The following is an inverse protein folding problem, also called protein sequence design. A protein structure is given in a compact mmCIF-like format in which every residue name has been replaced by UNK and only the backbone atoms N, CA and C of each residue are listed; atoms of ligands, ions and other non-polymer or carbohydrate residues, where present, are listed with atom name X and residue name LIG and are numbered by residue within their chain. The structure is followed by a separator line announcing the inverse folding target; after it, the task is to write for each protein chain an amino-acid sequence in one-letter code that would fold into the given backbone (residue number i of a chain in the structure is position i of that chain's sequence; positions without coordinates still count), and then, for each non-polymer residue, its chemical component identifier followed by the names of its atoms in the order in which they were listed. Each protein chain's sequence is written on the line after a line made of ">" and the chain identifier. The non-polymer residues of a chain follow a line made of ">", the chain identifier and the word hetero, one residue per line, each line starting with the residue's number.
data_IF_974932508691
#
_entry.id   IF_974932508691
#
_cell.length_a   1.000
_cell.length_b   1.000
_cell.length_c   1.000
_cell.angle_alpha   90.00
_cell.angle_beta   90.00
_cell.angle_gamma   90.00
#
_symmetry.space_group_name_H-M   'P 1'
#
loop_
_entity.id
_entity.type
_entity.pdbx_description
1 polymer ?
#
# COMPACT_ATOMS: atom_id res chain seq x y z
N UNK A 1 15.85 33.46 8.41
CA UNK A 1 15.80 32.34 9.53
C UNK A 1 14.66 32.05 10.06
N UNK A 2 13.22 32.16 9.92
CA UNK A 2 11.91 32.15 9.64
C UNK A 2 11.54 31.21 9.18
N UNK A 3 11.82 30.79 7.44
CA UNK A 3 11.39 30.10 6.54
C UNK A 3 12.08 28.54 7.45
N UNK A 4 13.03 28.34 8.21
CA UNK A 4 13.51 27.16 8.84
C UNK A 4 13.06 26.66 10.23
N UNK A 5 12.18 27.31 10.40
CA UNK A 5 11.17 27.26 11.85
C UNK A 5 10.27 26.51 11.30
N UNK A 6 9.49 27.24 10.28
CA UNK A 6 8.33 26.67 10.36
C UNK A 6 8.34 24.87 9.34
N UNK A 7 9.51 24.15 8.58
CA UNK A 7 9.71 23.19 8.04
C UNK A 7 9.79 22.52 8.89
N UNK A 8 10.36 22.92 10.51
CA UNK A 8 10.49 21.95 11.67
C UNK A 8 9.22 21.56 12.31
N UNK A 9 8.53 22.21 12.26
CA UNK A 9 7.35 21.91 12.75
C UNK A 9 6.07 20.95 12.13
N UNK A 10 6.52 20.79 10.74
CA UNK A 10 5.91 20.02 9.69
C UNK A 10 6.06 18.79 9.22
N UNK A 11 7.10 18.21 10.32
CA UNK A 11 7.59 16.82 10.38
C UNK A 11 7.11 16.17 11.54
N UNK A 12 5.99 16.19 12.15
CA UNK A 12 5.34 15.71 13.12
C UNK A 12 3.63 15.39 12.72
N UNK A 13 3.66 14.26 12.41
CA UNK A 13 2.27 13.42 12.56
C UNK A 13 1.29 13.92 13.46
N UNK A 14 0.39 14.30 13.61
CA UNK A 14 -0.46 14.70 14.38
C UNK A 14 -2.13 14.36 14.82
N UNK A 15 -2.70 13.08 14.84
CA UNK A 15 -3.49 12.52 14.97
C UNK A 15 -4.83 13.62 15.49
N UNK A 16 -4.35 14.53 16.06
CA UNK A 16 -5.58 15.06 16.36
C UNK A 16 -5.69 16.25 15.09
N UNK A 17 -5.05 16.90 14.47
CA UNK A 17 -4.97 18.02 13.57
C UNK A 17 -5.59 17.37 12.34
N UNK A 18 -5.02 15.88 12.32
CA UNK A 18 -5.57 15.35 10.75
C UNK A 18 -6.82 14.37 10.92
N UNK A 19 -7.63 14.51 12.15
CA UNK A 19 -9.25 14.46 12.42
C UNK A 19 -9.90 15.48 11.87
N UNK A 20 -9.07 16.51 12.53
CA UNK A 20 -9.73 17.90 12.03
C UNK A 20 -10.19 18.47 10.97
N UNK A 21 -8.70 18.07 10.56
CA UNK A 21 -9.21 18.53 9.17
C UNK A 21 -9.58 17.83 8.20
N UNK A 22 -9.88 16.52 8.43
CA UNK A 22 -10.83 15.51 7.34
C UNK A 22 -12.29 15.60 7.78
N UNK A 23 -12.81 15.74 9.32
CA UNK A 23 -13.89 16.05 9.49
C UNK A 23 -14.34 17.19 10.98
N UNK A 24 -13.94 18.18 10.76
CA UNK A 24 -14.12 19.16 11.88
C UNK A 24 -15.16 18.43 12.67
N UNK A 25 -16.33 18.65 12.52
CA UNK A 25 -17.34 18.33 13.24
C UNK A 25 -17.55 17.35 14.11
N UNK A 26 -17.27 16.14 13.41
CA UNK A 26 -16.85 14.74 14.27
C UNK A 26 -15.94 15.18 15.74
N UNK A 27 -14.89 15.47 14.75
CA UNK A 27 -13.60 15.83 15.99
C UNK A 27 -13.61 16.68 17.04
N UNK A 28 -14.65 17.78 17.04
CA UNK A 28 -15.16 18.47 18.52
C UNK A 28 -16.20 17.63 19.22
N UNK A 29 -16.92 16.70 18.31
CA UNK A 29 -17.90 15.33 19.20
C UNK A 29 -16.83 14.50 20.26
N UNK A 30 -15.58 14.19 19.70
CA UNK A 30 -14.94 12.90 20.24
C UNK A 30 -13.89 13.07 21.56
N UNK A 31 -14.33 12.37 22.47
CA UNK A 31 -13.83 12.80 23.85
C UNK A 31 -12.15 12.89 24.03
N UNK A 32 -11.37 13.45 25.32
CA UNK A 32 -10.09 13.77 24.72
C UNK A 32 -9.51 12.14 25.03
N UNK A 33 -10.20 11.22 25.77
CA UNK A 33 -9.55 10.04 26.17
C UNK A 33 -9.79 8.93 24.88
N UNK A 34 -10.89 9.11 24.17
CA UNK A 34 -10.91 8.73 23.16
C UNK A 34 -9.42 9.12 21.88
N UNK A 35 -9.23 10.39 21.60
CA UNK A 35 -7.78 10.81 20.83
C UNK A 35 -6.65 10.10 21.47
N UNK A 36 -6.49 9.95 23.30
CA UNK A 36 -5.31 9.38 23.43
C UNK A 36 -5.05 8.41 23.37
N UNK A 37 -6.30 7.19 23.38
CA UNK A 37 -6.59 5.81 22.71
C UNK A 37 -6.43 5.62 20.78
N UNK A 38 -6.75 6.29 20.24
CA UNK A 38 -6.44 6.43 18.63
C UNK A 38 -4.83 6.77 18.17
N UNK A 39 -4.01 7.99 19.49
CA UNK A 39 -2.68 8.38 19.49
C UNK A 39 -1.91 6.77 19.56
N UNK A 40 -2.74 6.39 20.71
CA UNK A 40 -1.67 4.66 21.20
C UNK A 40 -1.62 3.68 20.57
N UNK A 41 -3.12 3.55 19.39
CA UNK A 41 -3.24 2.47 18.69
C UNK A 41 -2.62 2.73 17.53
N UNK A 42 -2.24 3.94 16.76
CA UNK A 42 -1.99 4.55 15.82
C UNK A 42 -0.76 4.43 16.46
N UNK A 43 0.08 4.34 17.25
CA UNK A 43 1.59 4.39 17.30
C UNK A 43 2.68 5.75 16.96
N UNK A 44 1.24 6.89 17.41
CA UNK A 44 2.06 8.43 17.30
C UNK A 44 3.24 8.72 17.48
N UNK A 45 3.69 8.72 19.09
CA UNK A 45 5.01 8.44 19.41
C UNK A 45 5.96 7.67 18.73
N UNK A 46 5.87 6.33 18.04
CA UNK A 46 6.44 5.61 17.73
C UNK A 46 7.27 6.39 16.19
N UNK A 47 5.93 7.11 15.25
CA UNK A 47 6.27 7.34 13.83
C UNK A 47 7.16 8.51 14.43
N UNK A 48 6.42 9.34 15.32
CA UNK A 48 7.36 10.87 15.29
C UNK A 48 8.74 10.40 15.91
N UNK A 49 8.82 9.73 16.73
CA UNK A 49 9.71 9.29 16.74
C UNK A 49 10.74 8.68 15.40
N UNK A 50 10.51 7.93 14.64
CA UNK A 50 10.96 7.47 13.39
C UNK A 50 11.32 8.71 12.53
N UNK A 51 10.36 9.95 12.25
CA UNK A 51 10.46 10.99 11.48
C UNK A 51 11.43 11.73 12.38
N UNK A 52 11.81 12.23 13.31
CA UNK A 52 12.73 12.47 14.20
C UNK A 52 14.33 12.30 14.19
N UNK A 53 14.24 11.05 14.13
CA UNK A 53 15.39 10.33 13.95
C UNK A 53 16.54 9.97 12.44
N UNK A 54 15.51 10.03 12.22
CA UNK A 54 15.65 10.05 10.24
C UNK A 54 15.59 11.26 9.59
N UNK A 55 15.36 12.47 10.58
CA UNK A 55 15.18 13.60 9.78
C UNK A 55 16.08 14.19 8.39
N UNK A 56 15.63 14.14 7.01
CA UNK A 56 16.17 14.75 6.15
C UNK A 56 16.18 13.44 4.96
N UNK A 57 16.01 12.51 5.79
CA UNK A 57 15.57 11.19 4.91
C UNK A 57 14.18 11.32 4.34
N UNK A 58 14.01 11.10 2.59
CA UNK A 58 13.16 11.25 2.12
C UNK A 58 13.12 9.63 1.03
N UNK A 59 11.78 9.18 0.23
CA UNK A 59 11.96 8.56 -0.58
C UNK A 59 12.51 7.10 -0.23
N UNK A 60 12.95 6.46 -1.33
CA UNK A 60 14.14 5.20 -0.70
C UNK A 60 14.93 5.52 0.39
N UNK A 61 15.18 6.61 0.87
CA UNK A 61 16.67 6.51 1.94
C UNK A 61 14.84 6.16 3.49
N UNK A 62 13.99 6.76 3.29
CA UNK A 62 13.33 7.06 4.40
C UNK A 62 12.42 5.60 4.66
N UNK A 63 12.11 4.71 3.14
CA UNK A 63 11.92 3.19 3.16
C UNK A 63 12.97 2.61 3.72
N UNK A 64 14.17 2.69 3.80
CA UNK A 64 15.61 1.89 4.19
C UNK A 64 15.34 2.28 5.73
N UNK A 65 14.89 3.21 6.22
CA UNK A 65 15.35 3.73 7.65
C UNK A 65 13.54 3.02 8.45
N UNK A 66 12.66 2.67 8.09
CA UNK A 66 11.52 2.10 8.11
C UNK A 66 11.70 0.51 8.21
N UNK A 67 12.84 -0.43 7.79
CA UNK A 67 13.25 -1.28 7.21
C UNK A 67 14.17 -1.32 8.70
N UNK A 68 14.93 -0.70 8.84
CA UNK A 68 16.56 -0.84 10.17
C UNK A 68 15.37 -0.71 11.67
N UNK A 69 14.28 0.31 11.05
CA UNK A 69 13.46 0.54 12.86
C UNK A 69 13.04 -0.67 13.29
N UNK A 70 12.40 -1.65 12.49
CA UNK A 70 11.45 -2.74 11.83
C UNK A 70 12.20 -3.66 12.14
N UNK A 71 13.33 -3.93 11.62
CA UNK A 71 14.44 -5.04 11.86
C UNK A 71 13.60 -6.28 10.68
N UNK A 72 13.41 -5.90 9.72
CA UNK A 72 12.70 -7.12 8.83
C UNK A 72 13.95 -7.02 7.63
N UNK A 73 13.50 -8.53 6.77
CA UNK A 73 13.78 -8.70 5.96
C UNK A 73 13.26 -9.20 4.97
N UNK A 74 13.53 -8.98 3.25
CA UNK A 74 13.02 -9.79 2.35
C UNK A 74 13.33 -10.87 1.37
N UNK A 75 13.08 -11.25 1.28
CA UNK A 75 13.12 -12.90 0.15
C UNK A 75 12.32 -12.91 -0.59
N UNK A 76 12.92 -12.56 -2.24
CA UNK A 76 12.61 -12.38 -3.49
C UNK A 76 12.73 -13.56 -3.94
N UNK A 77 11.40 -13.81 -4.38
CA UNK A 77 11.63 -14.96 -5.44
C UNK A 77 10.78 -15.30 -6.80
N UNK A 78 11.48 -15.69 -7.39
CA UNK A 78 10.84 -15.81 -9.04
C UNK A 78 11.24 -14.06 -9.66
N UNK A 79 12.65 -13.60 -9.17
CA UNK A 79 13.32 -12.48 -9.24
C UNK A 79 13.94 -12.57 -11.46
N UNK A 80 13.73 -13.41 -11.27
CA UNK A 80 14.19 -13.92 -13.38
C UNK A 80 12.16 -13.30 -14.31
N UNK A 81 11.77 -13.42 -13.16
CA UNK A 81 10.43 -12.72 -13.89
C UNK A 81 10.45 -11.28 -13.67
N UNK A 82 11.11 -10.54 -12.89
CA UNK A 82 11.65 -9.07 -12.77
C UNK A 82 12.29 -8.41 -13.95
N UNK A 83 11.19 -7.98 -15.24
CA UNK A 83 11.93 -7.36 -16.56
C UNK A 83 13.22 -5.96 -15.51
N UNK A 84 13.79 -5.95 -16.64
CA UNK A 84 14.80 -5.42 -16.68
C UNK A 84 14.94 -3.67 -17.25
N UNK A 85 13.95 -3.82 -18.39
CA UNK A 85 13.89 -2.39 -18.97
C UNK A 85 12.58 -2.54 -19.19
N UNK A 86 11.67 -1.40 -19.44
CA UNK A 86 10.30 -0.96 -19.35
C UNK A 86 9.91 -0.58 -18.45
N UNK A 87 8.49 -0.61 -19.09
CA UNK A 87 7.33 0.01 -18.24
C UNK A 87 6.20 -0.85 -17.36
N UNK A 88 6.19 -0.90 -16.50
CA UNK A 88 5.26 -1.90 -15.91
C UNK A 88 4.17 -1.37 -14.98
N UNK A 89 3.22 -1.74 -14.17
CA UNK A 89 1.99 -1.85 -13.48
C UNK A 89 2.57 -3.16 -12.66
N UNK A 90 3.23 -3.10 -11.51
CA UNK A 90 2.98 -4.07 -10.72
C UNK A 90 1.75 -4.42 -9.83
N UNK A 91 1.24 -5.17 -9.41
CA UNK A 91 -0.43 -5.77 -8.90
C UNK A 91 -0.20 -6.75 -7.92
N UNK A 92 -0.36 -6.04 -6.47
CA UNK A 92 0.25 -7.23 -5.32
C UNK A 92 -1.44 -7.26 -4.45
N UNK A 93 -1.52 -8.53 -4.26
CA UNK A 93 -2.07 -8.75 -2.61
C UNK A 93 -1.89 -7.56 -1.40
N UNK A 94 -3.07 -7.51 -0.69
CA UNK A 94 -2.84 -6.55 0.13
C UNK A 94 -2.94 -7.20 1.90
N UNK A 95 -2.05 -7.67 2.40
CA UNK A 95 -1.91 -8.74 3.76
C UNK A 95 -2.23 -7.87 4.50
N UNK A 96 -1.01 -6.72 4.61
CA UNK A 96 -0.55 -6.48 5.42
C UNK A 96 -0.69 -5.04 5.95
N UNK A 97 -1.47 -3.78 4.67
CA UNK A 97 -1.55 -2.87 4.94
C UNK A 97 -0.27 -2.19 4.33
N UNK A 98 0.38 -1.04 5.55
CA UNK A 98 1.06 0.09 5.18
C UNK A 98 2.52 -0.57 4.73
N UNK A 99 2.75 -1.62 5.42
CA UNK A 99 4.07 -2.75 5.09
C UNK A 99 4.05 -3.10 3.73
N UNK A 100 3.05 -3.64 3.03
CA UNK A 100 2.83 -3.84 1.77
C UNK A 100 3.76 -3.08 0.15
N UNK A 101 3.40 -1.79 0.92
CA UNK A 101 3.79 -0.81 -0.22
C UNK A 101 5.42 -0.37 -0.26
N UNK A 102 5.72 -0.31 1.32
CA UNK A 102 6.55 -0.23 1.84
C UNK A 102 7.97 -1.18 1.01
N UNK A 103 7.58 -2.55 1.45
CA UNK A 103 8.15 -3.89 0.86
C UNK A 103 8.42 -3.86 -0.60
N UNK A 104 7.26 -3.47 -1.36
CA UNK A 104 7.12 -3.40 -3.16
C UNK A 104 7.75 -2.40 -3.58
N UNK A 105 8.10 -1.37 -3.13
CA UNK A 105 8.67 -0.03 -3.31
C UNK A 105 10.40 -0.06 -2.91
N UNK A 106 10.66 -0.66 -2.24
CA UNK A 106 11.94 -1.39 -2.20
C UNK A 106 12.40 -2.29 -2.86
N UNK A 107 11.55 -3.39 -3.19
CA UNK A 107 11.89 -4.70 -3.69
C UNK A 107 12.30 -4.21 -5.51
N UNK A 108 11.11 -3.39 -5.69
CA UNK A 108 10.60 -2.83 -7.03
C UNK A 108 11.73 -2.11 -7.62
N UNK A 109 11.99 -1.01 -6.65
CA UNK A 109 13.12 0.04 -6.75
C UNK A 109 14.54 -0.45 -7.15
N UNK A 110 14.82 -1.62 -6.01
CA UNK A 110 15.98 -2.29 -6.27
C UNK A 110 16.83 -3.02 -7.78
N UNK A 111 15.44 -3.21 -8.39
CA UNK A 111 15.97 -3.53 -10.00
C UNK A 111 15.49 -2.62 -10.92
N UNK A 112 14.70 -2.05 -11.15
CA UNK A 112 13.93 -1.30 -11.88
C UNK A 112 14.20 0.32 -11.46
N UNK A 113 14.63 1.14 -10.41
CA UNK A 113 15.10 2.28 -10.40
C UNK A 113 13.66 2.69 -9.97
N UNK A 114 13.13 4.04 -10.14
CA UNK A 114 12.63 4.84 -9.98
C UNK A 114 11.09 4.01 -10.02
N UNK A 115 10.06 4.09 -8.66
CA UNK A 115 8.73 3.57 -8.71
C UNK A 115 7.99 3.92 -7.50
N UNK A 116 6.73 4.09 -8.04
CA UNK A 116 5.81 5.11 -7.10
C UNK A 116 4.62 4.32 -6.98
N UNK A 117 3.81 4.13 -5.68
CA UNK A 117 2.70 3.68 -5.08
C UNK A 117 1.61 4.25 -5.20
N UNK A 118 0.51 4.51 -5.63
CA UNK A 118 -0.97 4.29 -5.88
C UNK A 118 -1.56 3.99 -3.93
N UNK A 119 -1.77 5.09 -3.26
CA UNK A 119 -1.97 5.17 -2.51
C UNK A 119 -3.20 5.92 -1.70
N UNK A 120 -3.66 5.79 -0.89
CA UNK A 120 -4.82 6.83 -0.18
C UNK A 120 -4.63 8.05 0.43
N UNK A 121 -4.93 9.45 -0.01
CA UNK A 121 -4.72 10.21 0.45
C UNK A 121 -4.08 10.12 2.03
N UNK A 122 -4.69 9.91 3.06
CA UNK A 122 -4.30 9.86 4.19
C UNK A 122 -2.85 9.70 4.03
N UNK A 123 -1.95 8.95 3.46
CA UNK A 123 -0.90 8.41 3.98
C UNK A 123 -0.02 9.72 3.76
N UNK A 124 -0.24 10.45 2.51
CA UNK A 124 -0.09 12.02 2.44
C UNK A 124 0.56 12.73 3.49
N UNK A 125 -0.21 12.39 4.19
CA UNK A 125 0.31 13.00 5.96
C UNK A 125 1.70 12.00 6.27
N UNK A 126 2.89 11.61 5.78
CA UNK A 126 3.94 10.74 5.99
C UNK A 126 4.44 11.34 4.83
N UNK A 127 4.97 12.83 5.38
CA UNK A 127 5.48 13.54 4.03
C UNK A 127 6.68 12.62 3.73
N UNK A 128 7.80 12.51 4.47
CA UNK A 128 8.70 11.74 3.69
C UNK A 128 9.04 10.55 2.58
N UNK A 129 7.55 10.01 2.66
CA UNK A 129 7.20 9.15 1.51
C UNK A 129 6.52 10.05 0.33
N UNK A 130 6.32 11.05 0.27
CA UNK A 130 5.55 12.19 -0.72
C UNK A 130 6.04 12.08 -1.95
N UNK A 131 7.52 11.67 -2.04
CA UNK A 131 8.14 11.40 -3.31
C UNK A 131 7.56 10.11 -4.35
N UNK A 132 7.55 9.02 -3.43
CA UNK A 132 7.14 7.96 -3.89
C UNK A 132 5.87 7.41 -3.88
N UNK A 133 4.83 8.33 -3.39
CA UNK A 133 3.48 8.17 -3.07
C UNK A 133 3.17 8.92 -4.41
N UNK A 134 1.34 8.47 -4.89
CA UNK A 134 0.15 9.18 -5.61
C UNK A 134 -0.91 8.80 -5.29
N UNK A 135 -1.43 9.60 -4.86
CA UNK A 135 -2.91 10.00 -4.12
C UNK A 135 -3.58 9.52 -5.16
N UNK A 136 -4.52 8.54 -4.43
CA UNK A 136 -5.54 8.05 -5.37
C UNK A 136 -7.34 8.20 -4.44
N UNK A 137 -8.02 9.17 -4.87
CA UNK A 137 -8.73 9.42 -4.22
C UNK A 137 -10.28 8.19 -3.88
N UNK A 138 -10.71 7.21 -2.89
CA UNK A 138 -11.45 6.44 -2.86
C UNK A 138 -13.14 6.98 -2.92
N UNK A 139 -13.01 8.09 -2.15
CA UNK A 139 -14.58 8.67 -2.03
C UNK A 139 -14.49 10.07 -2.49
N UNK A 140 -15.11 10.45 -3.68
CA UNK A 140 -14.80 11.87 -4.37
C UNK A 140 -14.35 12.46 -5.21
N UNK A 141 -14.78 13.29 -6.07
CA UNK A 141 -13.71 13.52 -7.29
C UNK A 141 -12.41 13.85 -6.96
N UNK A 142 -11.66 13.05 -7.75
CA UNK A 142 -9.85 12.77 -7.80
C UNK A 142 -9.61 14.77 -7.84
N UNK A 143 -8.65 15.42 -7.30
CA UNK A 143 -8.69 17.10 -7.61
C UNK A 143 -7.99 16.80 -9.17
N UNK A 144 -8.03 17.95 -9.85
CA UNK A 144 -7.14 18.23 -10.96
C UNK A 144 -5.78 17.74 -11.25
N UNK A 145 -5.04 18.26 -10.10
CA UNK A 145 -4.18 18.21 -9.55
C UNK A 145 -3.26 16.47 -9.79
N UNK A 146 -4.16 16.17 -8.69
CA UNK A 146 -3.88 14.31 -8.27
C UNK A 146 -4.33 13.78 -10.12
N UNK A 147 -5.08 14.05 -10.35
CA UNK A 147 -5.35 13.65 -12.02
C UNK A 147 -4.13 13.99 -12.96
N UNK A 148 -3.98 15.31 -13.29
CA UNK A 148 -2.58 15.31 -14.17
C UNK A 148 -1.54 14.53 -13.55
N UNK A 149 -0.95 14.84 -12.32
CA UNK A 149 0.61 13.82 -11.42
C UNK A 149 -0.02 12.37 -11.96
N UNK A 150 -1.02 11.81 -11.65
CA UNK A 150 -1.22 10.19 -12.45
C UNK A 150 -1.30 9.98 -13.76
N UNK A 151 -1.97 10.92 -14.64
CA UNK A 151 -1.48 10.72 -16.00
C UNK A 151 -0.06 10.71 -16.43
N UNK A 152 0.55 11.58 -15.83
CA UNK A 152 2.07 11.74 -16.26
C UNK A 152 3.03 10.75 -15.78
N UNK A 153 2.74 10.18 -14.73
CA UNK A 153 3.28 8.96 -14.21
C UNK A 153 2.69 7.93 -14.41
N UNK A 154 1.66 7.40 -15.31
CA UNK A 154 1.79 6.67 -16.60
C UNK A 154 2.03 6.47 -18.04
N UNK A 155 2.88 7.91 -18.14
CA UNK A 155 3.41 7.82 -19.20
C UNK A 155 4.40 8.30 -19.49
N UNK A 156 5.16 8.05 -18.35
CA UNK A 156 6.66 8.32 -18.04
C UNK A 156 7.22 6.82 -18.08
N UNK A 157 8.22 6.26 -17.63
CA UNK A 157 8.96 5.11 -17.88
C UNK A 157 9.11 4.96 -15.88
N UNK A 158 8.47 5.42 -15.04
CA UNK A 158 8.37 5.17 -13.66
C UNK A 158 7.84 4.03 -13.32
N UNK A 159 7.83 2.95 -12.55
CA UNK A 159 7.29 1.90 -12.24
C UNK A 159 6.19 1.99 -11.48
N UNK A 160 4.87 1.66 -11.49
CA UNK A 160 3.65 1.66 -11.07
C UNK A 160 3.60 0.65 -10.32
N UNK A 161 3.28 0.69 -9.01
CA UNK A 161 2.46 -0.03 -8.14
C UNK A 161 1.43 0.47 -7.28
N UNK A 162 0.94 -1.17 -7.04
CA UNK A 162 -0.95 -0.76 -6.92
C UNK A 162 -1.56 -2.16 -6.26
N UNK A 163 -1.90 -2.13 -4.97
CA UNK A 163 -2.75 -3.47 -4.37
C UNK A 163 -4.55 -2.96 -5.15
N UNK A 164 -4.94 -3.17 -6.17
CA UNK A 164 -6.06 -3.20 -7.00
C UNK A 164 -7.49 -3.37 -5.84
N UNK A 165 -7.35 -4.20 -5.01
CA UNK A 165 -8.29 -4.25 -3.62
C UNK A 165 -8.88 -3.39 -3.06
N UNK A 166 -7.75 -2.12 -2.62
CA UNK A 166 -7.94 -1.32 -2.28
C UNK A 166 -8.07 -0.89 -0.73
N UNK A 167 -8.07 -2.29 -0.50
CA UNK A 167 -8.53 -2.63 1.38
C UNK A 167 -7.54 -4.10 1.69
N UNK A 168 -7.06 -3.66 3.00
CA UNK A 168 -6.46 -5.02 3.04
C UNK A 168 -7.14 -6.01 3.08
N UNK A 169 -6.25 -7.72 2.84
CA UNK A 169 -7.03 -8.95 2.59
C UNK A 169 -8.08 -9.01 4.08
N UNK A 170 -8.97 -9.52 3.86
CA UNK A 170 -10.25 -9.84 5.12
C UNK A 170 -9.90 -11.57 5.11
N UNK A 171 -10.63 -12.17 5.94
CA UNK A 171 -10.61 -13.46 6.66
C UNK A 171 -12.02 -13.64 6.80
N UNK A 172 -12.63 -14.35 4.96
CA UNK A 172 -13.86 -15.02 5.06
C UNK A 172 -13.99 -16.33 4.97
N UNK A 173 -14.95 -17.14 5.48
CA UNK A 173 -14.92 -18.92 5.23
C UNK A 173 -14.05 -19.48 5.97
N UNK A 174 -12.55 -18.60 6.71
CA UNK A 174 -11.61 -19.25 7.55
C UNK A 174 -10.71 -19.13 6.48
N UNK A 175 -10.83 -18.17 4.53
CA UNK A 175 -9.51 -17.90 4.28
C UNK A 175 -9.37 -16.63 4.12
N UNK A 176 -7.92 -16.55 3.79
CA UNK A 176 -7.60 -14.48 4.10
C UNK A 176 -7.02 -14.56 2.80
N UNK A 177 -7.84 -13.10 1.99
CA UNK A 177 -7.63 -12.98 0.86
C UNK A 177 -8.26 -11.55 0.72
N UNK A 178 -7.36 -10.58 -0.58
CA UNK A 178 -8.25 -9.58 -0.87
C UNK A 178 -9.78 -9.92 -1.72
N UNK A 179 -10.45 -8.75 -0.75
CA UNK A 179 -11.52 -8.09 -1.58
C UNK A 179 -11.28 -8.58 -3.12
N UNK A 180 -12.52 -8.25 -4.22
CA UNK A 180 -12.60 -8.21 -5.40
C UNK A 180 -11.94 -6.98 -5.68
N UNK A 181 -10.98 -7.22 -6.55
CA UNK A 181 -9.76 -6.15 -7.16
C UNK A 181 -10.82 -5.37 -8.40
N UNK A 182 -10.35 -3.78 -8.38
CA UNK A 182 -11.17 -3.20 -9.04
C UNK A 182 -9.97 -3.30 -11.00
N UNK A 183 -10.87 -3.27 -11.27
CA UNK A 183 -10.67 -3.76 -12.70
C UNK A 183 -9.77 -1.87 -13.47
N UNK A 184 -9.64 -0.82 -12.59
CA UNK A 184 -8.94 0.40 -13.17
C UNK A 184 -7.59 0.19 -13.44
N UNK A 185 -7.04 -1.03 -13.00
CA UNK A 185 -5.68 -1.18 -13.29
C UNK A 185 -5.23 -1.59 -14.94
N UNK A 186 -6.57 -2.26 -15.13
CA UNK A 186 -6.72 -3.41 -16.79
C UNK A 186 -6.78 -2.31 -17.74
N UNK A 187 -7.52 -0.97 -17.55
CA UNK A 187 -7.66 -0.42 -18.06
C UNK A 187 -6.29 0.57 -18.50
N UNK A 188 -6.07 1.25 -17.33
CA UNK A 188 -4.36 1.59 -17.44
C UNK A 188 -3.31 0.98 -18.11
N UNK A 189 -3.21 -0.04 -17.71
CA UNK A 189 -1.88 -0.97 -18.98
C UNK A 189 -2.49 -0.86 -20.16
N UNK A 190 -3.68 -1.03 -20.45
CA UNK A 190 -4.15 -0.82 -21.85
C UNK A 190 -4.17 0.52 -22.46
N UNK A 191 -4.41 1.58 -21.61
CA UNK A 191 -4.54 2.89 -22.23
C UNK A 191 -2.96 3.39 -22.43
N UNK A 192 -2.15 2.85 -21.37
CA UNK A 192 -0.70 3.47 -21.26
C UNK A 192 0.37 2.30 -22.05
N UNK A 193 -0.17 1.33 -22.22
CA UNK A 193 0.78 0.51 -23.02
C UNK A 193 1.69 -0.54 -22.16
N UNK A 194 1.36 -0.36 -20.66
CA UNK A 194 1.90 -1.09 -19.50
C UNK A 194 1.82 -2.78 -19.32
N UNK A 195 2.79 -3.45 -19.43
CA UNK A 195 2.68 -5.20 -19.16
C UNK A 195 2.48 -4.70 -17.68
N UNK A 196 1.49 -6.04 -17.21
CA UNK A 196 1.18 -6.04 -15.83
C UNK A 196 2.26 -7.25 -15.49
N UNK A 197 2.91 -6.89 -14.18
CA UNK A 197 3.28 -8.38 -13.42
C UNK A 197 2.65 -8.25 -11.95
N UNK A 198 2.11 -9.40 -11.85
CA UNK A 198 1.87 -10.14 -10.83
C UNK A 198 2.44 -10.46 -9.51
N UNK A 199 2.55 -10.26 -8.40
CA UNK A 199 3.40 -10.23 -7.66
C UNK A 199 2.22 -10.44 -6.41
N UNK A 200 2.51 -11.43 -5.82
CA UNK A 200 2.16 -11.67 -4.20
C UNK A 200 3.39 -11.52 -3.01
N UNK A 201 2.56 -11.08 -1.91
CA UNK A 201 3.37 -10.82 -0.41
C UNK A 201 2.95 -11.61 0.16
N UNK A 202 3.73 -12.09 0.83
CA UNK A 202 3.25 -12.91 2.26
C UNK A 202 3.07 -12.04 3.51
N UNK A 203 2.33 -12.83 4.29
CA UNK A 203 2.05 -12.15 5.59
C UNK A 203 0.43 -12.38 5.44
N UNK A 204 0.52 -11.89 7.20
CA UNK A 204 -1.15 -11.96 7.95
C UNK A 204 -1.38 -11.03 8.50
N UNK A 205 -2.84 -10.39 8.89
CA UNK A 205 -2.58 -10.17 9.96
C UNK A 205 -3.43 -10.53 11.15
N UNK A 206 -3.39 -10.53 12.74
CA UNK A 206 -3.99 -11.06 13.66
C UNK A 206 -5.25 -11.35 13.21
N UNK A 207 -5.73 -12.68 14.25
CA UNK A 207 -7.38 -13.15 14.62
C UNK A 207 -7.94 -11.81 14.96
N UNK A 208 -7.36 -10.95 16.08
CA UNK A 208 -8.31 -9.85 16.66
C UNK A 208 -8.40 -8.82 15.10
N UNK A 209 -7.62 -8.03 14.29
CA UNK A 209 -8.03 -7.81 13.21
C UNK A 209 -8.88 -8.07 12.42
N UNK A 210 -9.35 -9.62 11.86
CA UNK A 210 -10.39 -10.22 11.15
C UNK A 210 -11.37 -10.29 11.80
N UNK A 211 -11.76 -10.40 12.89
CA UNK A 211 -12.95 -10.87 13.45
C UNK A 211 -13.06 -9.64 13.70
N UNK A 212 -12.39 -8.19 14.41
CA UNK A 212 -13.23 -7.03 14.21
C UNK A 212 -13.64 -6.73 12.71
N UNK A 213 -13.11 -7.39 11.72
CA UNK A 213 -13.42 -6.44 10.33
C UNK A 213 -15.17 -7.34 10.20
N UNK A 214 -15.50 -8.97 10.91
CA UNK A 214 -15.72 -9.66 10.46
C UNK A 214 -17.38 -8.98 11.33
N UNK A 215 -16.93 -8.86 12.71
CA UNK A 215 -17.83 -8.21 13.40
C UNK A 215 -18.53 -7.20 13.21
N UNK A 216 -17.89 -5.84 13.02
CA UNK A 216 -18.60 -4.80 12.27
C UNK A 216 -19.04 -5.00 10.95
N UNK A 217 -18.64 -6.07 9.97
CA UNK A 217 -19.20 -6.36 8.78
C UNK A 217 -20.64 -6.64 9.31
N UNK A 218 -20.75 -7.83 10.11
CA UNK A 218 -21.99 -8.40 10.95
C UNK A 218 -23.03 -7.23 11.66
N UNK A 219 -22.57 -6.72 11.80
CA UNK A 219 -23.23 -5.28 12.28
C UNK A 219 -23.78 -4.24 11.91
N UNK A 220 -23.16 -4.42 10.00
CA UNK A 220 -23.12 -3.54 9.35
C UNK A 220 -22.60 -1.82 9.46
N UNK A 221 -21.95 -1.86 10.40
CA UNK A 221 -20.97 -0.44 10.58
C UNK A 221 -20.54 -0.12 9.33
N UNK A 222 -20.41 1.34 8.64
CA UNK A 222 -19.99 1.28 7.64
C UNK A 222 -18.44 1.90 7.62
N UNK A 223 -17.87 2.12 8.92
CA UNK A 223 -16.34 2.95 9.25
C UNK A 223 -15.56 1.66 9.25
N UNK A 224 -14.56 1.45 8.70
CA UNK A 224 -13.44 0.34 8.52
C UNK A 224 -12.98 0.60 9.86
N UNK A 225 -13.55 0.20 11.14
CA UNK A 225 -12.58 0.59 12.55
C UNK A 225 -11.60 -0.54 12.77
N UNK A 226 -11.50 -1.41 11.98
CA UNK A 226 -10.19 -2.42 11.91
C UNK A 226 -8.97 -1.56 11.43
N UNK A 227 -9.35 -0.45 10.61
CA UNK A 227 -8.34 -0.19 9.31
C UNK A 227 -7.23 0.79 10.61
N UNK A 228 -7.72 1.54 11.79
CA UNK A 228 -7.13 2.08 13.08
C UNK A 228 -6.27 1.28 13.94
N UNK A 229 -6.44 -0.41 13.59
CA UNK A 229 -5.67 -1.17 13.94
C UNK A 229 -4.22 -1.72 12.76
N UNK A 230 -4.38 -1.11 12.04
CA UNK A 230 -2.87 -1.31 10.95
C UNK A 230 -1.77 -1.27 11.70
N UNK A 231 -1.12 0.20 12.19
CA UNK A 231 0.04 0.34 12.55
C UNK A 231 0.22 -0.73 14.06
N UNK A 232 -0.63 -0.78 14.54
CA UNK A 232 -0.91 -2.02 15.65
C UNK A 232 -0.57 -2.97 15.23
N UNK A 233 -1.10 -3.37 13.99
CA UNK A 233 -0.82 -5.22 13.09
C UNK A 233 0.46 -5.01 12.72
N UNK A 234 1.29 -4.18 12.64
CA UNK A 234 2.49 -3.45 11.69
C UNK A 234 3.59 -3.78 12.72
N UNK A 235 3.44 -3.30 13.38
CA UNK A 235 4.31 -3.32 15.03
C UNK A 235 4.37 -4.73 15.84
N UNK A 236 3.45 -5.82 15.17
CA UNK A 236 4.11 -7.02 15.33
C UNK A 236 4.75 -7.75 14.31
N UNK A 237 5.24 -7.19 13.33
CA UNK A 237 5.99 -7.67 12.39
C UNK A 237 7.54 -6.96 12.22
N UNK A 238 7.57 -6.55 13.62
CA UNK A 238 8.65 -6.38 13.74
C UNK A 238 9.71 -7.51 14.14
N UNK A 239 10.97 -7.69 13.71
CA UNK A 239 11.98 -8.65 13.34
C UNK A 239 11.53 -9.99 12.35
N UNK A 240 10.66 -9.42 11.75
CA UNK A 240 9.63 -10.76 10.74
C UNK A 240 10.64 -10.64 9.12
N UNK A 241 10.81 -11.78 8.41
CA UNK A 241 10.78 -12.19 7.33
C UNK A 241 9.80 -12.05 6.34
N UNK A 242 9.38 -11.38 5.38
CA UNK A 242 8.29 -11.80 4.13
C UNK A 242 9.27 -12.19 3.15
N UNK A 243 7.96 -12.50 2.17
CA UNK A 243 8.64 -13.47 1.21
C UNK A 243 8.05 -12.09 0.12
N UNK A 244 8.53 -11.80 -1.06
CA UNK A 244 7.74 -11.05 -2.54
C UNK A 244 8.22 -12.25 -3.30
N UNK A 245 6.99 -12.61 -3.94
CA UNK A 245 7.22 -13.21 -5.22
C UNK A 245 6.48 -13.13 -6.45
N UNK A 246 7.47 -12.60 -7.40
CA UNK A 246 7.00 -12.33 -8.87
C UNK A 246 6.60 -13.16 -9.47
N UNK A 247 5.60 -12.95 -10.55
CA UNK A 247 4.98 -13.70 -11.42
C UNK A 247 5.49 -13.57 -13.03
N UNK A 248 5.64 -14.04 -14.07
CA UNK A 248 5.61 -13.60 -15.22
C UNK A 248 4.89 -12.69 -15.95
N UNK A 249 5.62 -11.63 -16.32
CA UNK A 249 4.27 -10.31 -17.02
C UNK A 249 3.58 -10.53 -18.16
N UNK A 250 2.67 -9.76 -18.11
CA UNK A 250 1.22 -10.23 -18.84
C UNK A 250 1.39 -9.00 -19.26
N UNK A 251 1.79 -9.12 -20.54
CA UNK A 251 1.49 -8.44 -22.20
C UNK A 251 0.40 -7.53 -22.20
N UNK A 252 0.27 -6.29 -22.11
CA UNK A 252 -1.16 -4.85 -21.85
C UNK A 252 -1.73 -5.98 -23.80
N UNK A 253 -0.69 -5.96 -24.46
CA UNK A 253 -1.73 -6.57 -26.12
C UNK A 253 -2.57 -7.84 -25.56
N UNK A 254 -2.63 -8.81 -24.69
CA UNK A 254 -2.73 -9.82 -24.30
C UNK A 254 -4.57 -9.63 -23.94
N UNK A 255 -4.48 -8.22 -23.12
CA UNK A 255 -5.56 -7.76 -22.47
C UNK A 255 -6.56 -7.49 -23.59
N UNK A 256 -6.76 -8.49 -24.16
CA UNK A 256 -8.05 -8.71 -25.37
C UNK A 256 -9.79 -8.40 -24.93
N UNK A 257 -10.58 -8.44 -26.17
CA UNK A 257 -11.92 -8.66 -25.88
C UNK A 257 -12.78 -9.96 -25.03
N UNK A 258 -11.75 -10.69 -25.48
CA UNK A 258 -11.88 -12.08 -25.14
C UNK A 258 -12.62 -12.47 -23.73
N UNK A 259 -12.03 -11.44 -22.80
CA UNK A 259 -12.73 -10.76 -21.36
C UNK A 259 -12.94 -9.25 -21.09
N UNK A 260 -14.17 -9.41 -20.25
CA UNK A 260 -14.23 -7.98 -19.64
C UNK A 260 -12.78 -7.61 -18.41
N UNK A 261 -13.04 -6.06 -18.51
CA UNK A 261 -11.88 -5.83 -17.86
C UNK A 261 -12.01 -6.34 -16.09
N UNK A 262 -13.24 -6.68 -15.42
CA UNK A 262 -13.09 -7.39 -14.63
C UNK A 262 -13.13 -8.67 -14.47
N UNK A 263 -13.23 -9.38 -15.66
CA UNK A 263 -12.38 -10.60 -15.47
C UNK A 263 -11.36 -10.50 -15.74
N UNK A 264 -10.40 -9.79 -16.39
CA UNK A 264 -9.20 -9.42 -16.53
C UNK A 264 -8.49 -9.22 -15.04
N UNK A 265 -8.94 -8.71 -14.39
CA UNK A 265 -8.56 -7.87 -12.83
C UNK A 265 -8.63 -9.63 -12.12
N UNK A 266 -10.39 -10.21 -12.32
CA UNK A 266 -9.87 -11.51 -11.43
C UNK A 266 -8.98 -12.75 -12.01
N UNK A 267 -8.70 -12.75 -13.08
CA UNK A 267 -7.48 -13.92 -13.35
C UNK A 267 -6.63 -13.16 -12.55
N UNK A 268 -5.96 -12.33 -13.29
CA UNK A 268 -4.84 -11.96 -12.71
C UNK A 268 -4.35 -11.69 -10.99
N UNK A 269 -5.81 -11.61 -10.25
CA UNK A 269 -6.04 -11.80 -8.90
C UNK A 269 -5.99 -12.96 -8.17
N UNK A 270 -6.15 -14.45 -9.47
CA UNK A 270 -5.76 -15.78 -8.86
C UNK A 270 -4.17 -16.13 -9.49
N UNK A 271 -3.91 -15.33 -10.74
CA UNK A 271 -2.73 -15.57 -10.76
C UNK A 271 -1.65 -15.25 -9.59
N UNK A 272 -1.88 -14.13 -9.09
CA UNK A 272 -1.16 -13.73 -8.09
C UNK A 272 -1.51 -14.69 -6.71
N UNK A 273 -2.24 -15.15 -6.32
CA UNK A 273 -2.51 -16.02 -5.19
C UNK A 273 -2.36 -17.60 -5.26
N UNK A 274 -1.96 -17.87 -6.99
CA UNK A 274 -0.92 -19.30 -7.21
C UNK A 274 0.63 -18.69 -7.10
N UNK A 275 0.97 -17.69 -7.11
CA UNK A 275 3.05 -17.83 -7.27
C UNK A 275 3.24 -18.32 -6.03
N UNK A 276 2.75 -18.35 -4.69
CA UNK A 276 3.80 -19.06 -3.94
C UNK A 276 3.69 -20.85 -4.04
N UNK A 277 2.82 -21.23 -4.55
CA UNK A 277 2.73 -22.61 -4.91
C UNK A 277 3.35 -23.40 -6.71
N UNK A 278 3.53 -22.32 -7.19
CA UNK A 278 4.30 -22.75 -8.90
C UNK A 278 5.58 -22.80 -8.89
N UNK A 279 6.02 -21.74 -7.82
CA UNK A 279 7.46 -21.51 -7.27
C UNK A 279 8.32 -22.64 -6.53
N UNK A 280 7.46 -23.22 -5.28
CA UNK A 280 7.45 -24.66 -4.85
C UNK A 280 7.75 -25.75 -5.60
N UNK A 281 6.75 -26.26 -6.97
CA UNK A 281 6.97 -27.18 -7.45
C UNK A 281 7.95 -26.62 -8.45
N UNK A 282 8.64 -25.58 -8.53
CA UNK A 282 10.09 -25.70 -9.96
C UNK A 282 11.12 -25.86 -8.30
N UNK A 283 11.23 -26.15 -7.48
CA UNK A 283 12.85 -26.69 -6.59
C UNK A 283 12.68 -27.94 -6.19
N UNK A 284 11.21 -28.72 -6.92
CA UNK A 284 11.35 -30.15 -6.62
C UNK A 284 11.60 -30.57 -7.77
#
# INVERSE_FOLDING_TARGET
>A
MEENISQQEELKVDIRKIFSNKNPRMAKLLPGFVYRYLERILHQEFINGLLSRNKGKHGLDFVHAIFDEFNTSIVVKGDENIPRVGKYIFVSNHPLGGLDGVIMIDTVSRYLGEAKFLVNDILMNLRPMNDIFIPINKHGSQSKESALLLDEVYRSNIQILTCPSGMVSRKIKGVIRDLPWKKNFIAKAIQYQRDIVPVHCSGKNSNFFYNLANIRSFLHIKWNLEMFFLMDESMKHMNSEFTVTFGPPIKWTSLDTSKTHQQWADFIREKVYSLPEMLNTRIN
#
